data_IF_114750868100
#
_entry.id   IF_114750868100
#
_cell.length_a   1.000
_cell.length_b   1.000
_cell.length_c   1.000
_cell.angle_alpha   90.00
_cell.angle_beta   90.00
_cell.angle_gamma   90.00
#
_symmetry.space_group_name_H-M   'P 1'
#
loop_
_entity.id
_entity.type
_entity.pdbx_description
1 polymer ?
#
# COMPACT_ATOMS: atom_id res chain seq x y z
N UNK A 1 18.68 -10.67 19.21
CA UNK A 1 17.60 -10.97 18.14
C UNK A 1 17.45 -12.19 17.21
N UNK A 2 16.14 -12.91 17.39
CA UNK A 2 15.94 -13.73 16.87
C UNK A 2 16.32 -14.45 15.46
N UNK A 3 17.07 -14.82 15.16
CA UNK A 3 17.96 -15.19 14.08
C UNK A 3 16.64 -16.07 12.57
N UNK A 4 15.80 -16.07 13.04
CA UNK A 4 14.89 -16.37 12.27
C UNK A 4 14.54 -15.18 11.39
N UNK A 5 14.16 -14.21 12.45
CA UNK A 5 13.92 -12.83 12.01
C UNK A 5 14.40 -11.97 11.10
N UNK A 6 16.10 -12.24 11.16
CA UNK A 6 17.19 -12.00 10.45
C UNK A 6 16.74 -12.58 8.81
N UNK A 7 16.76 -14.07 8.97
CA UNK A 7 16.02 -14.75 7.32
C UNK A 7 15.57 -14.20 6.77
N UNK A 8 14.16 -13.79 7.46
CA UNK A 8 12.88 -13.57 6.99
C UNK A 8 13.29 -11.87 6.45
N UNK A 9 14.15 -11.41 6.57
CA UNK A 9 14.83 -9.72 6.20
C UNK A 9 14.96 -9.59 4.59
N UNK A 10 15.58 -11.36 4.44
CA UNK A 10 16.32 -11.32 3.15
C UNK A 10 15.30 -11.50 1.87
N UNK A 11 13.92 -11.54 2.41
CA UNK A 11 12.88 -12.12 1.43
C UNK A 11 11.90 -10.87 1.61
N UNK A 12 12.36 -9.42 1.98
CA UNK A 12 11.91 -8.32 2.45
C UNK A 12 12.19 -7.30 1.39
N UNK A 13 12.15 -6.55 0.94
CA UNK A 13 12.30 -5.43 -0.16
C UNK A 13 13.74 -5.98 -1.22
N UNK A 14 13.95 -5.08 -1.96
CA UNK A 14 14.76 -4.87 -3.41
C UNK A 14 14.03 -5.45 -3.89
N UNK A 15 12.60 -4.71 -4.46
CA UNK A 15 12.03 -5.69 -5.66
C UNK A 15 12.25 -4.87 -6.94
N UNK A 16 12.04 -5.46 -7.92
CA UNK A 16 11.91 -4.57 -8.99
C UNK A 16 11.44 -3.27 -9.52
N UNK A 17 12.36 -2.10 -9.89
CA UNK A 17 12.08 -0.97 -10.39
C UNK A 17 11.89 -0.87 -11.96
N UNK A 18 11.00 -0.80 -12.74
CA UNK A 18 10.28 -0.75 -13.83
C UNK A 18 10.27 0.81 -13.97
N UNK A 19 10.40 1.07 -15.78
CA UNK A 19 10.21 1.76 -16.23
C UNK A 19 9.30 2.28 -16.94
N UNK A 20 7.82 2.65 -17.19
CA UNK A 20 6.72 2.30 -18.05
C UNK A 20 6.99 3.56 -19.19
N UNK A 21 6.80 3.34 -20.01
CA UNK A 21 6.37 4.45 -21.50
C UNK A 21 5.28 4.35 -21.93
N UNK A 22 4.37 5.39 -21.64
CA UNK A 22 3.09 5.79 -22.22
C UNK A 22 3.06 7.14 -23.03
N UNK A 23 2.01 7.16 -23.69
CA UNK A 23 2.11 8.02 -24.56
C UNK A 23 0.36 8.83 -23.91
N UNK A 24 0.31 9.96 -23.96
CA UNK A 24 -1.19 10.53 -23.15
C UNK A 24 -0.93 12.32 -24.07
N UNK A 25 -2.27 12.51 -24.53
CA UNK A 25 -2.22 13.61 -25.19
C UNK A 25 -1.31 13.75 -26.25
N UNK A 26 -0.92 12.82 -27.15
CA UNK A 26 0.31 12.68 -27.92
C UNK A 26 1.50 13.56 -27.94
N UNK A 27 1.85 13.40 -26.36
CA UNK A 27 3.10 13.64 -25.24
C UNK A 27 3.56 11.82 -24.62
N UNK A 28 4.98 11.69 -24.64
CA UNK A 28 5.39 10.49 -24.54
C UNK A 28 5.73 10.94 -22.82
N UNK A 29 5.78 10.23 -22.20
CA UNK A 29 6.01 10.06 -20.43
C UNK A 29 6.64 8.92 -20.01
N UNK A 30 7.13 8.91 -18.56
CA UNK A 30 7.58 7.73 -18.16
C UNK A 30 7.04 7.74 -16.71
N UNK A 31 6.89 6.16 -16.12
CA UNK A 31 6.29 6.16 -14.91
C UNK A 31 7.62 4.73 -14.63
N UNK A 32 8.02 5.34 -13.29
CA UNK A 32 9.26 4.61 -12.43
C UNK A 32 8.11 3.75 -11.08
N UNK A 33 7.96 2.49 -11.63
CA UNK A 33 7.09 2.17 -10.84
C UNK A 33 7.77 1.15 -10.02
N UNK A 34 7.76 0.74 -8.93
CA UNK A 34 8.25 -0.18 -7.76
C UNK A 34 7.33 -1.21 -7.59
N UNK A 35 7.52 -2.52 -7.89
CA UNK A 35 6.73 -3.57 -7.83
C UNK A 35 6.89 -4.02 -6.57
N UNK A 36 5.65 -4.11 -5.45
CA UNK A 36 5.85 -4.05 -4.31
C UNK A 36 5.06 -5.61 -4.09
N UNK A 37 4.87 -6.15 -5.30
CA UNK A 37 3.96 -7.63 -4.91
C UNK A 37 5.48 -8.78 -5.07
N UNK A 38 6.70 -8.42 -5.31
CA UNK A 38 7.88 -9.20 -4.95
C UNK A 38 8.34 -9.78 -4.10
N UNK A 39 7.87 -8.80 -2.50
CA UNK A 39 7.90 -8.86 -1.39
C UNK A 39 7.34 -10.56 -1.03
N UNK A 40 8.01 -10.97 0.27
CA UNK A 40 7.41 -12.17 0.86
C UNK A 40 6.11 -13.15 0.70
N UNK A 41 4.94 -12.07 0.92
CA UNK A 41 3.47 -12.48 1.23
C UNK A 41 2.93 -11.59 -0.34
N UNK A 42 3.58 -10.77 -1.29
CA UNK A 42 3.04 -10.26 -2.40
C UNK A 42 2.51 -8.51 -2.00
N UNK A 43 3.34 -7.99 -1.15
CA UNK A 43 2.61 -6.38 -1.05
C UNK A 43 3.36 -5.46 -0.36
N UNK A 44 3.29 -4.93 -0.67
CA UNK A 44 4.64 -3.46 0.29
C UNK A 44 3.93 -3.36 1.74
N UNK A 45 3.17 -4.32 2.30
CA UNK A 45 2.84 -4.27 3.61
C UNK A 45 4.00 -5.30 4.60
N UNK A 46 4.67 -5.85 3.83
CA UNK A 46 5.66 -7.16 4.28
C UNK A 46 6.83 -5.97 5.16
N UNK A 47 7.07 -4.88 4.39
CA UNK A 47 8.18 -3.84 4.57
C UNK A 47 7.82 -3.55 6.24
N UNK A 48 6.38 -3.06 5.91
CA UNK A 48 5.83 -2.19 7.06
C UNK A 48 5.94 -3.30 8.34
N UNK A 49 5.06 -4.40 8.36
CA UNK A 49 5.30 -5.85 9.21
C UNK A 49 6.41 -6.01 9.96
N UNK A 50 6.99 -6.20 8.83
CA UNK A 50 8.70 -6.68 9.36
C UNK A 50 9.66 -5.63 10.24
N UNK A 51 9.37 -4.21 10.02
CA UNK A 51 9.86 -3.37 10.69
C UNK A 51 9.03 -2.96 11.82
N UNK A 52 7.93 -3.16 12.27
CA UNK A 52 6.92 -2.94 13.51
C UNK A 52 7.60 -4.11 14.50
N UNK A 53 7.41 -5.25 13.81
CA UNK A 53 7.09 -6.35 14.57
C UNK A 53 8.92 -6.19 14.87
N UNK A 54 10.07 -6.43 14.28
CA UNK A 54 11.74 -5.89 14.30
C UNK A 54 11.81 -5.05 15.48
N UNK A 55 11.46 -4.06 15.59
CA UNK A 55 11.12 -3.03 16.46
C UNK A 55 10.54 -2.96 17.71
N UNK A 56 9.56 -3.71 17.44
CA UNK A 56 8.69 -3.97 19.27
C UNK A 56 9.71 -5.08 19.78
N UNK A 57 10.19 -6.32 18.99
CA UNK A 57 10.85 -7.52 19.66
C UNK A 57 12.47 -5.89 19.72
N UNK A 58 12.98 -5.70 19.54
CA UNK A 58 14.34 -4.87 19.91
C UNK A 58 13.98 -3.85 21.26
N UNK A 59 13.10 -3.50 20.97
CA UNK A 59 12.06 -2.79 22.29
C UNK A 59 11.50 -3.36 23.79
N UNK A 60 11.82 -4.73 23.71
CA UNK A 60 11.02 -5.59 24.76
C UNK A 60 9.82 -5.27 24.82
N UNK A 61 8.95 -4.54 23.62
CA UNK A 61 7.47 -4.24 23.95
C UNK A 61 6.80 -5.35 23.32
N UNK A 62 7.52 -6.12 22.52
CA UNK A 62 6.42 -7.64 22.01
C UNK A 62 7.69 -8.64 22.51
N UNK A 63 7.08 -10.01 23.24
CA UNK A 63 7.61 -10.99 23.42
C UNK A 63 7.30 -12.12 22.72
N UNK A 64 7.98 -13.27 23.10
CA UNK A 64 7.50 -14.62 22.06
C UNK A 64 6.30 -15.37 22.58
N UNK A 65 5.54 -15.99 21.98
CA UNK A 65 3.98 -16.17 22.15
C UNK A 65 2.97 -15.29 22.75
N UNK A 66 3.33 -13.71 22.67
CA UNK A 66 2.43 -13.00 22.81
C UNK A 66 1.71 -12.80 21.86
N UNK A 67 0.25 -12.56 21.88
CA UNK A 67 -0.33 -12.10 20.71
C UNK A 67 -0.13 -11.11 20.18
N UNK A 68 -0.48 -11.27 18.98
CA UNK A 68 -0.35 -9.86 18.08
C UNK A 68 -1.73 -9.36 17.62
N UNK A 69 -1.97 -8.12 17.75
CA UNK A 69 -3.29 -7.74 17.16
C UNK A 69 -2.84 -6.78 16.61
N UNK A 70 -4.08 -6.78 14.97
CA UNK A 70 -3.89 -5.55 14.05
C UNK A 70 -5.35 -4.99 13.81
N UNK A 71 -5.76 -4.01 12.73
CA UNK A 71 -6.72 -3.43 12.43
C UNK A 71 -6.41 -3.35 10.75
N UNK A 72 -6.79 -4.07 9.95
CA UNK A 72 -6.46 -4.35 8.50
C UNK A 72 -7.39 -4.42 7.69
N UNK A 73 -7.44 -3.63 6.51
CA UNK A 73 -7.96 -4.34 5.29
C UNK A 73 -7.63 -5.42 4.79
N UNK A 74 -6.36 -5.83 5.33
CA UNK A 74 -6.09 -7.35 4.76
C UNK A 74 -4.57 -7.39 4.51
N UNK A 75 -3.84 -6.90 3.58
CA UNK A 75 -2.31 -6.77 2.90
C UNK A 75 -1.28 -6.96 4.56
N UNK A 76 -1.97 -5.97 5.43
CA UNK A 76 -1.27 -6.11 6.27
C UNK A 76 -1.21 -7.42 7.30
N UNK A 77 -2.18 -7.45 7.94
CA UNK A 77 -2.56 -9.19 8.60
C UNK A 77 -1.91 -9.96 7.72
N UNK A 78 -2.01 -10.25 6.44
CA UNK A 78 -1.24 -11.64 5.81
C UNK A 78 0.50 -11.40 5.90
N UNK A 79 1.18 -9.93 6.01
CA UNK A 79 1.93 -10.35 6.48
C UNK A 79 2.68 -10.34 7.38
N UNK A 80 1.57 -9.69 8.82
CA UNK A 80 1.80 -10.16 10.10
C UNK A 80 1.83 -11.63 10.58
N UNK A 81 1.07 -12.22 9.71
CA UNK A 81 0.63 -13.68 10.02
C UNK A 81 2.06 -14.52 9.32
N UNK A 82 2.40 -14.12 8.57
CA UNK A 82 3.87 -14.62 7.54
C UNK A 82 4.50 -14.37 8.61
N UNK A 83 5.17 -13.54 8.92
CA UNK A 83 6.36 -12.73 9.98
C UNK A 83 6.20 -13.30 11.28
N UNK A 84 4.95 -13.58 11.93
CA UNK A 84 4.79 -13.80 13.20
C UNK A 84 4.99 -15.85 13.05
N UNK A 85 4.75 -15.93 12.15
CA UNK A 85 5.30 -17.62 12.20
C UNK A 85 6.80 -17.81 12.71
N UNK A 86 7.26 -17.72 12.37
CA UNK A 86 9.06 -17.59 12.59
C UNK A 86 9.53 -16.90 13.97
N UNK A 87 8.36 -16.14 14.86
CA UNK A 87 8.09 -15.07 15.69
C UNK A 87 7.37 -15.89 17.07
N UNK A 88 6.65 -17.34 16.26
CA UNK A 88 5.78 -17.39 17.36
C UNK A 88 4.40 -17.03 17.82
N UNK A 89 4.38 -16.28 17.36
CA UNK A 89 3.40 -14.86 17.90
C UNK A 89 1.73 -15.29 17.25
N UNK A 90 0.83 -15.62 18.39
CA UNK A 90 -0.48 -16.06 17.23
C UNK A 90 -0.72 -14.59 17.36
N UNK A 91 -1.61 -14.59 16.05
CA UNK A 91 -2.03 -13.31 15.32
C UNK A 91 -3.90 -13.19 15.39
N UNK A 92 -4.13 -11.79 15.93
CA UNK A 92 -5.79 -11.47 15.99
C UNK A 92 -5.77 -10.28 14.88
N UNK A 93 -7.19 -10.49 13.96
CA UNK A 93 -6.65 -9.58 12.77
C UNK A 93 -8.02 -9.35 12.71
N UNK A 94 -8.41 -7.77 13.37
CA UNK A 94 -10.04 -7.10 13.14
C UNK A 94 -10.10 -6.51 11.66
N UNK A 95 -11.11 -7.21 10.96
CA UNK A 95 -11.74 -6.66 9.30
C UNK A 95 -12.78 -6.29 9.65
N UNK A 96 -12.74 -5.57 8.29
CA UNK A 96 -14.27 -5.17 7.82
C UNK A 96 -14.85 -6.16 7.25
N UNK A 97 -15.83 -6.54 7.01
CA UNK A 97 -16.75 -7.88 6.36
C UNK A 97 -16.71 -7.47 4.97
N UNK A 98 -16.44 -5.91 4.44
CA UNK A 98 -16.51 -5.96 2.99
C UNK A 98 -15.41 -6.04 2.28
N UNK A 99 -14.12 -6.44 2.72
CA UNK A 99 -12.92 -6.79 2.08
C UNK A 99 -13.14 -8.10 1.23
N UNK A 100 -12.65 -8.11 0.29
CA UNK A 100 -12.36 -9.01 -0.59
C UNK A 100 -12.32 -10.62 0.49
N UNK A 101 -12.97 -11.75 -0.15
CA UNK A 101 -12.66 -13.22 -0.03
C UNK A 101 -11.45 -13.37 0.39
N UNK A 102 -11.04 -13.45 -1.16
CA UNK A 102 -9.43 -14.09 -0.91
C UNK A 102 -8.79 -13.31 0.50
N UNK A 103 -8.99 -12.38 0.83
CA UNK A 103 -8.22 -11.73 1.84
C UNK A 103 -8.27 -12.13 3.21
N UNK A 104 -9.83 -12.73 3.70
CA UNK A 104 -10.21 -13.38 4.49
C UNK A 104 -9.20 -14.62 4.08
N UNK A 105 -9.67 -15.67 3.29
CA UNK A 105 -9.36 -17.00 2.90
C UNK A 105 -7.69 -16.94 3.25
N UNK A 106 -6.99 -16.40 3.17
CA UNK A 106 -5.30 -16.18 3.12
C UNK A 106 -5.36 -15.78 4.74
N UNK A 107 -6.10 -15.12 5.12
CA UNK A 107 -5.82 -14.94 6.66
C UNK A 107 -6.34 -16.27 7.30
N UNK A 108 -7.13 -16.94 6.85
CA UNK A 108 -7.86 -18.02 7.65
C UNK A 108 -6.68 -19.47 7.42
N UNK A 109 -5.63 -19.40 6.31
CA UNK A 109 -4.97 -20.50 5.59
C UNK A 109 -3.24 -20.14 6.51
N UNK A 110 -3.71 -18.85 6.88
CA UNK A 110 -2.16 -18.71 7.89
C UNK A 110 -2.55 -19.35 9.71
N UNK A 111 -3.72 -19.35 10.09
CA UNK A 111 -4.27 -19.90 11.15
C UNK A 111 -4.32 -19.10 11.94
N UNK A 112 -4.81 -16.92 11.74
CA UNK A 112 -5.25 -16.19 12.03
C UNK A 112 -6.37 -16.06 12.97
N UNK A 113 -6.49 -15.54 14.08
CA UNK A 113 -7.86 -15.46 14.68
C UNK A 113 -8.52 -14.01 14.08
N UNK A 114 -9.78 -14.70 13.40
CA UNK A 114 -10.49 -13.22 12.23
C UNK A 114 -11.75 -13.08 13.26
N UNK A 115 -11.89 -11.82 13.06
CA UNK A 115 -12.84 -10.63 13.59
C UNK A 115 -13.58 -9.85 12.92
N UNK A 116 -14.62 -10.41 11.92
CA UNK A 116 -14.98 -9.88 11.17
C UNK A 116 -15.93 -8.84 11.60
N UNK A 117 -16.12 -7.44 11.54
CA UNK A 117 -16.59 -6.29 12.08
C UNK A 117 -17.09 -5.29 10.89
N UNK A 118 -17.88 -4.41 11.10
CA UNK A 118 -18.90 -4.05 10.18
C UNK A 118 -18.34 -2.45 9.44
N UNK A 119 -17.57 -2.06 10.07
CA UNK A 119 -16.33 -1.26 9.72
C UNK A 119 -15.32 -0.70 10.52
N UNK A 120 -14.05 0.36 10.46
CA UNK A 120 -13.22 0.35 11.07
C UNK A 120 -13.33 0.64 12.26
N UNK A 121 -14.28 1.48 12.72
CA UNK A 121 -14.24 2.07 13.90
C UNK A 121 -14.74 1.05 15.05
N UNK A 122 -15.38 -0.11 14.78
CA UNK A 122 -15.52 -1.35 15.61
C UNK A 122 -14.53 -2.33 15.20
N UNK A 123 -13.37 -2.00 14.51
CA UNK A 123 -12.67 -3.07 14.10
C UNK A 123 -11.20 -2.23 15.24
N UNK A 124 -11.21 -1.17 15.50
CA UNK A 124 -10.44 -0.21 16.19
C UNK A 124 -10.98 -0.54 17.78
N UNK A 125 -12.23 -0.26 18.07
CA UNK A 125 -13.05 -0.91 19.46
C UNK A 125 -12.37 -2.15 19.99
N UNK A 126 -12.54 -3.51 18.69
CA UNK A 126 -12.10 -4.57 19.05
C UNK A 126 -10.63 -5.31 19.89
N UNK A 127 -9.97 -4.07 18.75
CA UNK A 127 -8.43 -4.35 18.85
C UNK A 127 -7.63 -3.84 20.07
N UNK A 128 -8.27 -2.46 20.88
CA UNK A 128 -8.02 -2.04 22.08
C UNK A 128 -8.35 -2.90 23.57
N UNK A 129 -9.86 -3.89 22.86
CA UNK A 129 -9.46 -5.05 23.77
C UNK A 129 -9.01 -5.89 23.96
N UNK A 130 -8.37 -6.41 22.82
CA UNK A 130 -7.23 -7.08 22.84
C UNK A 130 -5.85 -7.06 23.50
N UNK A 131 -5.35 -5.29 23.18
CA UNK A 131 -4.44 -4.64 23.77
C UNK A 131 -4.40 -4.75 25.34
N UNK A 132 -5.70 -4.78 25.78
CA UNK A 132 -5.65 -4.41 27.00
C UNK A 132 -5.91 -5.92 27.57
N UNK A 133 -6.32 -6.75 26.77
CA UNK A 133 -5.89 -8.58 27.28
C UNK A 133 -4.51 -8.86 27.37
N UNK A 134 -3.56 -8.09 26.77
CA UNK A 134 -1.85 -8.18 26.88
C UNK A 134 -1.73 -8.40 25.34
N UNK A 135 -2.35 -8.02 24.27
CA UNK A 135 -1.88 -8.19 23.10
C UNK A 135 -1.11 -7.23 22.35
N UNK A 136 -0.16 -7.58 21.87
CA UNK A 136 0.50 -6.13 21.48
C UNK A 136 -0.25 -6.13 20.29
N UNK A 137 -0.65 -4.62 20.45
CA UNK A 137 -1.09 -3.95 19.40
C UNK A 137 -0.53 -3.15 17.83
N UNK A 138 0.02 -3.51 16.94
CA UNK A 138 0.59 -3.08 16.08
C UNK A 138 0.69 -1.59 15.58
N UNK A 139 -0.64 -1.22 15.91
CA UNK A 139 -0.98 0.60 15.35
C UNK A 139 -0.53 1.18 14.14
N UNK A 140 -0.82 0.30 13.22
CA UNK A 140 -0.27 0.45 11.63
C UNK A 140 -0.23 1.83 11.24
N UNK A 141 -1.40 2.53 11.95
CA UNK A 141 -1.85 3.89 11.04
C UNK A 141 -0.99 5.33 11.92
N UNK A 142 -0.29 4.80 13.14
CA UNK A 142 0.39 5.32 13.66
C UNK A 142 1.71 5.20 14.00
N UNK A 143 2.36 3.93 13.68
CA UNK A 143 3.61 3.58 14.16
C UNK A 143 4.55 4.14 13.04
N UNK A 144 5.35 4.82 13.84
CA UNK A 144 6.56 5.02 13.50
C UNK A 144 7.69 4.14 12.21
N UNK A 145 7.54 3.01 13.16
CA UNK A 145 8.46 1.87 11.96
C UNK A 145 7.68 1.81 10.71
N UNK A 146 6.76 2.23 10.64
CA UNK A 146 5.94 1.75 9.20
C UNK A 146 6.42 2.63 8.38
N UNK A 147 6.61 4.39 8.63
CA UNK A 147 7.35 5.42 7.71
C UNK A 147 9.25 4.67 7.82
N UNK A 148 9.69 4.41 8.74
CA UNK A 148 11.10 3.74 8.50
C UNK A 148 10.93 2.59 7.34
N UNK A 149 9.98 1.79 7.92
CA UNK A 149 10.15 0.56 6.77
C UNK A 149 9.68 1.34 5.30
N UNK A 150 9.17 2.16 4.81
CA UNK A 150 9.28 2.85 3.69
C UNK A 150 10.41 4.05 3.30
N UNK A 151 10.93 4.51 4.24
CA UNK A 151 12.17 5.16 4.02
C UNK A 151 13.16 4.46 3.33
N UNK A 152 13.37 2.69 3.75
CA UNK A 152 14.23 2.00 2.99
C UNK A 152 13.12 1.30 0.99
N UNK A 153 12.51 1.66 0.86
CA UNK A 153 11.65 1.86 -0.47
C UNK A 153 12.42 2.84 -1.03
N UNK A 154 12.30 4.33 -0.03
CA UNK A 154 12.76 5.64 -0.96
C UNK A 154 14.55 5.49 -1.47
N UNK A 155 15.19 4.24 -0.62
CA UNK A 155 16.41 4.47 -0.99
C UNK A 155 17.13 3.39 -1.98
N UNK A 156 15.97 1.92 -2.12
CA UNK A 156 16.12 1.47 -3.11
C UNK A 156 15.60 2.18 -4.67
N UNK A 157 14.78 3.24 -4.33
CA UNK A 157 14.77 3.87 -5.72
C UNK A 157 15.72 4.79 -5.88
N UNK A 158 16.67 5.82 -4.88
CA UNK A 158 16.97 6.56 -4.79
C UNK A 158 18.45 5.95 -5.15
N UNK A 159 18.92 4.71 -4.92
CA UNK A 159 19.90 3.67 -5.97
C UNK A 159 19.68 3.38 -7.49
N UNK A 160 18.62 3.60 -7.93
CA UNK A 160 18.53 3.35 -9.32
C UNK A 160 18.40 4.59 -10.17
N UNK A 161 18.07 5.91 -9.30
CA UNK A 161 17.51 6.93 -9.93
C UNK A 161 18.36 8.30 -9.82
N UNK A 162 18.92 8.76 -10.81
CA UNK A 162 20.06 10.02 -10.17
C UNK A 162 18.99 10.96 -10.06
N UNK A 163 17.83 10.91 -10.22
CA UNK A 163 16.78 12.28 -9.93
C UNK A 163 15.65 11.56 -9.83
N UNK A 164 14.67 12.37 -8.74
CA UNK A 164 13.13 11.76 -8.57
C UNK A 164 12.31 13.35 -8.95
N UNK A 165 12.00 13.91 -10.17
CA UNK A 165 11.44 15.61 -10.01
C UNK A 165 9.66 15.31 -9.23
N UNK A 166 9.28 14.15 -9.17
CA UNK A 166 7.89 13.49 -9.07
C UNK A 166 7.65 12.21 -8.02
N UNK A 167 7.05 12.36 -7.02
CA UNK A 167 6.52 11.14 -6.25
C UNK A 167 5.19 10.69 -6.13
N UNK A 168 4.65 10.03 -6.58
CA UNK A 168 2.80 9.72 -6.75
C UNK A 168 2.53 8.42 -5.55
N UNK A 169 1.82 8.99 -4.24
CA UNK A 169 1.59 7.56 -3.87
C UNK A 169 0.12 7.73 -3.61
N UNK A 170 -1.09 7.17 -3.33
CA UNK A 170 -1.93 6.85 -2.57
C UNK A 170 -1.84 6.42 -0.72
N UNK A 171 -2.65 7.76 -0.30
CA UNK A 171 -2.95 6.89 1.41
C UNK A 171 -3.62 6.14 1.63
N UNK A 172 -2.95 5.31 2.78
CA UNK A 172 -3.53 3.75 3.20
C UNK A 172 -3.28 4.08 4.64
N UNK A 173 -2.74 3.82 5.28
CA UNK A 173 -1.97 4.42 6.47
C UNK A 173 -0.72 5.85 6.57
N UNK A 174 -0.20 6.08 5.61
CA UNK A 174 0.08 7.36 5.56
C UNK A 174 2.31 6.62 5.83
N UNK A 175 2.15 5.84 5.73
CA UNK A 175 3.54 4.99 6.27
C UNK A 175 4.27 4.86 5.02
N UNK A 176 3.81 4.71 3.52
CA UNK A 176 4.31 4.98 2.02
C UNK A 176 4.58 5.80 1.72
N UNK A 177 3.63 7.02 1.34
CA UNK A 177 3.91 8.15 0.67
C UNK A 177 4.52 9.23 1.95
N UNK A 178 4.43 9.02 3.15
CA UNK A 178 5.27 9.78 4.24
C UNK A 178 6.80 9.48 4.45
N UNK A 179 6.84 8.15 4.25
CA UNK A 179 8.20 7.58 4.14
C UNK A 179 9.13 7.82 3.02
N UNK A 180 8.36 7.43 1.74
CA UNK A 180 9.51 7.94 0.67
C UNK A 180 9.31 9.37 0.26
N UNK A 181 8.40 9.98 0.45
CA UNK A 181 8.03 11.37 0.35
C UNK A 181 9.39 12.25 0.94
N UNK A 182 9.28 11.82 2.35
CA UNK A 182 10.30 12.69 3.39
C UNK A 182 11.79 12.43 2.14
N UNK A 183 12.13 11.25 2.54
CA UNK A 183 13.41 10.85 2.19
C UNK A 183 13.85 11.82 0.31
N UNK A 184 12.70 11.59 -0.60
CA UNK A 184 13.32 11.67 -2.00
C UNK A 184 12.98 13.70 -2.29
N UNK A 185 12.35 14.66 -1.45
CA UNK A 185 12.29 15.74 -1.11
C UNK A 185 13.63 15.98 -0.25
N UNK A 186 13.81 15.20 0.69
CA UNK A 186 15.11 15.93 1.19
C UNK A 186 16.13 15.82 0.48
N UNK A 187 16.39 14.62 -0.66
CA UNK A 187 17.36 14.07 -1.19
C UNK A 187 17.68 14.76 -3.14
N UNK A 188 15.97 14.82 -3.38
CA UNK A 188 16.26 15.80 -4.51
C UNK A 188 15.34 17.23 -4.74
N UNK A 189 14.57 17.30 -3.52
CA UNK A 189 13.58 18.17 -3.80
C UNK A 189 12.23 18.19 -4.28
N UNK A 190 12.10 16.61 -4.56
CA UNK A 190 10.90 15.97 -5.32
C UNK A 190 9.60 16.87 -4.57
N UNK A 191 8.68 16.37 -5.47
CA UNK A 191 7.34 17.01 -5.40
C UNK A 191 6.73 15.81 -4.96
N UNK A 192 5.86 15.80 -4.19
CA UNK A 192 4.97 15.16 -3.51
C UNK A 192 3.54 15.32 -3.64
N UNK A 193 2.87 14.32 -4.28
CA UNK A 193 1.71 14.37 -4.93
C UNK A 193 0.80 12.70 -4.21
N UNK A 194 0.00 13.30 -3.49
CA UNK A 194 -1.16 12.64 -2.78
C UNK A 194 -2.16 11.73 -3.67
N UNK A 195 -2.58 10.63 -3.34
CA UNK A 195 -4.08 10.21 -4.44
C UNK A 195 -4.97 10.36 -3.45
N UNK A 196 -6.43 10.71 -3.52
CA UNK A 196 -7.41 10.69 -2.88
C UNK A 196 -8.63 10.11 -4.04
N UNK A 197 -8.97 9.19 -3.02
CA UNK A 197 -10.45 8.40 -4.28
C UNK A 197 -11.63 9.69 -4.08
N UNK A 198 -11.72 9.80 -5.53
CA UNK A 198 -13.04 11.13 -5.79
C UNK A 198 -14.40 10.69 -4.93
N UNK A 199 -14.30 9.65 -4.37
CA UNK A 199 -15.86 9.26 -3.86
C UNK A 199 -15.50 9.42 -2.87
N UNK A 200 -14.41 9.42 -1.93
CA UNK A 200 -14.43 9.64 -0.65
C UNK A 200 -13.88 11.02 -0.42
N UNK A 201 -12.79 11.72 -0.73
CA UNK A 201 -12.22 12.71 -1.04
C UNK A 201 -11.79 13.11 0.78
N UNK A 202 -11.58 12.10 1.10
CA UNK A 202 -11.00 12.15 2.44
C UNK A 202 -9.47 12.96 3.28
N UNK A 203 -9.05 12.65 2.01
CA UNK A 203 -7.28 13.92 2.13
C UNK A 203 -8.34 15.42 2.15
N UNK A 204 -8.84 15.49 1.07
CA UNK A 204 -8.96 16.80 0.50
C UNK A 204 -10.14 17.29 1.32
N UNK A 205 -11.19 16.44 1.94
CA UNK A 205 -12.54 17.34 2.81
C UNK A 205 -12.15 17.29 3.83
N UNK A 206 -11.01 16.82 4.52
CA UNK A 206 -10.96 16.06 6.45
C UNK A 206 -11.48 14.96 6.42
N UNK A 207 -12.82 14.80 5.70
CA UNK A 207 -13.57 13.77 6.40
C UNK A 207 -13.86 12.64 5.17
N UNK A 208 -14.48 11.47 5.19
CA UNK A 208 -14.83 10.97 3.93
C UNK A 208 -16.65 11.41 3.50
N UNK A 209 -16.18 11.68 2.24
CA UNK A 209 -17.63 12.08 1.48
C UNK A 209 -18.71 10.49 1.31
N UNK A 210 -17.78 9.59 0.83
CA UNK A 210 -18.80 8.69 0.27
C UNK A 210 -17.62 7.50 0.66
N UNK A 211 -17.92 5.90 0.05
CA UNK A 211 -17.78 4.48 -0.02
C UNK A 211 -17.02 4.41 -1.31
N UNK A 212 -15.65 4.22 -1.48
CA UNK A 212 -14.88 4.37 -2.80
C UNK A 212 -14.52 2.40 -2.97
N UNK A 213 -14.01 2.08 -4.20
CA UNK A 213 -13.75 0.83 -4.29
C UNK A 213 -12.16 0.44 -4.38
N UNK A 214 -11.17 1.34 -4.38
CA UNK A 214 -9.89 1.42 -4.21
C UNK A 214 -9.81 0.73 -2.85
N UNK A 215 -9.21 -0.15 -2.75
CA UNK A 215 -8.89 -1.22 -1.65
C UNK A 215 -7.65 -0.84 -0.83
N UNK A 216 -7.20 -0.48 0.33
CA UNK A 216 -5.94 -0.23 0.94
C UNK A 216 -5.90 1.75 0.83
N UNK A 217 -6.39 2.09 0.00
CA UNK A 217 -6.11 3.56 0.17
C UNK A 217 -8.28 4.53 1.05
N UNK A 218 -7.34 5.06 1.96
CA UNK A 218 -8.24 6.13 2.48
C UNK A 218 -9.39 5.36 3.16
N UNK A 219 -9.34 4.46 4.18
CA UNK A 219 -9.42 3.42 5.38
C UNK A 219 -11.00 4.45 6.18
N UNK A 220 -11.85 5.04 5.56
CA UNK A 220 -12.79 6.14 6.87
C UNK A 220 -11.59 6.78 7.46
N UNK A 221 -10.12 7.02 7.79
CA UNK A 221 -10.10 8.08 9.49
C UNK A 221 -8.60 8.44 8.26
N UNK A 222 -7.98 10.12 8.64
CA UNK A 222 -6.97 10.15 8.50
C UNK A 222 -5.83 9.43 9.35
N UNK A 223 -5.13 8.89 8.45
CA UNK A 223 -3.82 8.14 9.86
C UNK A 223 -2.78 9.31 10.43
N UNK A 224 -2.65 8.83 11.98
CA UNK A 224 -1.82 9.97 12.10
C UNK A 224 -0.29 10.27 12.26
N UNK A 225 -0.24 9.20 10.84
CA UNK A 225 1.24 9.32 10.03
C UNK A 225 1.27 10.24 9.00
N UNK A 226 -0.06 10.29 8.70
CA UNK A 226 -0.12 11.15 7.39
C UNK A 226 0.69 12.50 7.90
N UNK A 227 0.84 13.45 7.07
CA UNK A 227 1.82 14.65 7.19
C UNK A 227 1.33 15.99 6.42
N UNK A 228 0.65 16.58 6.52
CA UNK A 228 0.12 17.50 5.08
C UNK A 228 1.44 18.00 4.67
N UNK A 229 2.33 18.46 5.30
CA UNK A 229 3.07 19.78 5.27
C UNK A 229 4.34 19.01 3.94
N UNK A 230 4.30 18.21 3.87
CA UNK A 230 5.17 17.33 2.90
C UNK A 230 4.77 17.33 1.43
N UNK A 231 3.13 17.39 1.52
CA UNK A 231 2.50 17.44 0.53
C UNK A 231 2.11 18.56 -0.41
N UNK A 232 2.59 18.29 -2.03
CA UNK A 232 2.39 19.42 -2.81
C UNK A 232 1.23 19.66 -3.41
N UNK A 233 0.61 18.20 -3.76
CA UNK A 233 -0.69 18.28 -4.37
C UNK A 233 -1.34 16.83 -3.94
N UNK A 234 -2.65 17.17 -3.95
CA UNK A 234 -3.69 16.09 -4.20
C UNK A 234 -4.76 15.81 -5.40
N UNK A 235 -4.34 14.66 -6.07
CA UNK A 235 -5.18 14.20 -7.00
C UNK A 235 -6.32 13.56 -6.83
N UNK A 236 -7.61 13.61 -7.10
CA UNK A 236 -8.30 12.81 -6.87
C UNK A 236 -8.69 11.79 -8.18
N UNK A 237 -8.68 10.10 -7.55
CA UNK A 237 -8.47 9.22 -8.83
C UNK A 237 -10.27 8.48 -8.69
N UNK A 238 -11.04 8.57 -9.20
CA UNK A 238 -12.13 7.73 -9.54
C UNK A 238 -11.92 6.40 -9.53
N UNK A 239 -12.67 5.26 -8.29
CA UNK A 239 -12.55 4.42 -8.59
C UNK A 239 -12.59 3.36 -10.00
N UNK A 240 -13.56 3.65 -11.05
CA UNK A 240 -13.77 2.82 -12.22
C UNK A 240 -12.96 3.11 -12.81
N UNK A 241 -12.18 4.67 -13.00
CA UNK A 241 -10.61 4.78 -13.63
C UNK A 241 -9.55 3.92 -13.25
N UNK A 242 -9.62 4.10 -12.04
CA UNK A 242 -8.45 3.29 -11.14
C UNK A 242 -8.26 1.76 -11.34
N UNK A 243 -9.48 1.40 -11.49
CA UNK A 243 -9.85 -0.34 -12.29
C UNK A 243 -9.69 -0.67 -13.79
N UNK A 244 -9.99 0.15 -14.27
CA UNK A 244 -10.02 0.33 -15.64
C UNK A 244 -8.48 0.45 -16.33
N UNK A 245 -7.60 0.92 -15.17
CA UNK A 245 -6.06 1.41 -15.86
C UNK A 245 -5.32 0.38 -15.13
N UNK A 246 -6.16 -0.58 -13.97
CA UNK A 246 -5.31 -1.46 -13.07
C UNK A 246 -5.37 -2.56 -14.56
N UNK A 247 -6.71 -3.07 -15.30
CA UNK A 247 -6.88 -4.07 -16.05
C UNK A 247 -6.16 -3.60 -17.40
N UNK A 248 -5.69 -2.32 -17.89
CA UNK A 248 -5.44 -2.03 -18.77
C UNK A 248 -3.78 -2.61 -18.57
N UNK A 249 -2.94 -2.06 -17.44
CA UNK A 249 -1.53 -2.40 -17.19
C UNK A 249 -1.45 -3.96 -17.04
N UNK A 250 -2.38 -4.79 -16.40
CA UNK A 250 -2.26 -5.93 -16.89
C UNK A 250 -2.42 -6.53 -18.60
N UNK A 251 -3.33 -5.81 -18.84
CA UNK A 251 -4.01 -6.64 -20.71
C UNK A 251 -2.59 -6.18 -21.13
N UNK A 252 -2.33 -4.91 -21.51
CA UNK A 252 -1.55 -4.82 -22.49
C UNK A 252 -0.08 -4.51 -22.11
N UNK A 253 0.57 -4.76 -20.78
CA UNK A 253 1.98 -4.92 -20.51
C UNK A 253 2.58 -6.26 -19.65
N UNK A 254 1.40 -6.97 -19.47
CA UNK A 254 1.07 -8.10 -18.36
C UNK A 254 2.25 -7.59 -17.42
N UNK A 255 1.76 -6.67 -16.30
CA UNK A 255 1.63 -6.33 -14.45
C UNK A 255 0.50 -5.86 -14.33
N UNK A 256 0.11 -7.40 -13.76
CA UNK A 256 -0.60 -7.60 -13.01
C UNK A 256 -1.04 -6.62 -11.86
N UNK A 257 -1.48 -6.17 -11.42
CA UNK A 257 -1.23 -5.00 -10.26
C UNK A 257 -2.71 -5.06 -9.30
N UNK A 258 -3.01 -4.55 -8.43
CA UNK A 258 -3.86 -3.96 -7.63
C UNK A 258 -4.53 -3.10 -8.08
N UNK A 259 -5.74 -2.58 -7.55
CA UNK A 259 -6.39 -1.49 -7.99
C UNK A 259 -5.64 -0.57 -7.56
N UNK A 260 -4.96 0.00 -6.42
CA UNK A 260 -4.43 0.83 -5.71
C UNK A 260 -3.28 1.19 -6.82
N UNK A 261 -2.47 0.44 -7.28
CA UNK A 261 -1.86 0.72 -8.12
C UNK A 261 -1.98 1.39 -9.57
N UNK A 262 -3.27 0.89 -9.69
CA UNK A 262 -3.90 1.52 -11.02
C UNK A 262 -4.06 3.18 -11.36
N UNK A 263 -4.50 3.44 -9.64
CA UNK A 263 -5.05 4.79 -8.84
C UNK A 263 -3.43 5.63 -9.12
N UNK A 264 -2.74 5.15 -8.55
CA UNK A 264 -0.98 5.30 -8.32
C UNK A 264 -0.89 6.07 -9.75
N UNK A 265 -0.83 5.03 -11.08
CA UNK A 265 -0.50 5.19 -12.21
C UNK A 265 -1.02 6.48 -12.72
N UNK A 266 -2.46 6.43 -12.39
CA UNK A 266 -3.42 7.60 -13.17
C UNK A 266 -2.71 9.00 -12.34
N UNK A 267 -2.50 8.77 -10.91
CA UNK A 267 -2.13 10.16 -10.77
C UNK A 267 -0.71 10.84 -10.88
N UNK A 268 0.12 9.73 -11.28
CA UNK A 268 1.16 9.73 -12.51
C UNK A 268 0.59 10.24 -13.87
N UNK A 269 0.32 10.41 -14.34
CA UNK A 269 -0.51 10.34 -15.74
C UNK A 269 -1.30 12.23 -15.87
N UNK A 270 -1.54 12.12 -14.73
CA UNK A 270 -2.79 13.47 -14.01
C UNK A 270 -1.85 14.61 -13.51
N UNK A 271 -1.07 14.38 -13.21
CA UNK A 271 0.34 15.16 -12.76
C UNK A 271 0.91 15.83 -14.19
N UNK A 272 0.97 15.35 -15.27
CA UNK A 272 1.48 16.03 -16.41
C UNK A 272 2.78 16.29 -16.55
N UNK A 273 3.90 15.85 -15.23
CA UNK A 273 4.94 15.93 -15.19
C UNK A 273 5.75 14.88 -16.34
N UNK A 274 6.85 15.36 -17.03
CA UNK A 274 7.39 14.42 -17.93
C UNK A 274 8.13 12.82 -17.38
N UNK A 275 8.30 12.57 -16.35
CA UNK A 275 8.39 11.35 -15.31
C UNK A 275 8.04 11.46 -13.55
N UNK A 276 7.46 10.63 -13.46
CA UNK A 276 7.18 10.38 -11.99
C UNK A 276 7.25 8.77 -11.27
N UNK A 277 7.92 9.16 -10.16
CA UNK A 277 8.08 8.00 -9.77
C UNK A 277 6.55 6.99 -8.92
N UNK A 278 6.29 6.15 -8.68
CA UNK A 278 5.40 5.80 -7.76
C UNK A 278 5.82 4.03 -7.26
N UNK A 279 4.78 3.43 -6.46
CA UNK A 279 5.22 1.79 -6.02
C UNK A 279 3.63 1.54 -6.56
N UNK A 280 3.80 -0.14 -7.18
CA UNK A 280 2.61 -0.89 -7.36
C UNK A 280 2.45 -1.61 -5.60
N UNK A 281 1.63 -1.28 -5.16
CA UNK A 281 1.23 -2.05 -3.44
C UNK A 281 1.55 -3.66 -3.87
N UNK A 282 0.77 -4.20 -4.46
CA UNK A 282 0.24 -5.70 -4.34
C UNK A 282 -0.50 -6.09 -5.73
N UNK A 283 -0.58 -7.80 -6.00
CA UNK A 283 -0.89 -8.00 -7.48
C UNK A 283 -2.59 -7.86 -7.63
N UNK A 284 -3.03 -8.33 -8.29
CA UNK A 284 -4.29 -8.69 -8.67
C UNK A 284 -5.44 -9.84 -8.08
N UNK A 285 -4.43 -10.73 -7.48
CA UNK A 285 -4.65 -12.31 -7.21
C UNK A 285 -5.64 -11.81 -5.78
N UNK A 286 -5.63 -10.98 -5.23
CA UNK A 286 -6.29 -10.61 -3.99
C UNK A 286 -7.53 -9.67 -4.36
N UNK A 287 -7.95 -9.63 -5.82
CA UNK A 287 -9.15 -8.86 -5.68
C UNK A 287 -10.25 -9.68 -7.34
N UNK A 288 -9.83 -10.47 -7.23
CA UNK A 288 -10.27 -12.06 -8.39
C UNK A 288 -12.31 -11.64 -7.83
N UNK A 289 -12.50 -11.47 -6.90
CA UNK A 289 -13.76 -11.49 -6.15
C UNK A 289 -14.51 -9.98 -5.88
N UNK A 290 -14.10 -9.12 -6.82
CA UNK A 290 -14.40 -7.59 -6.75
C UNK A 290 -14.15 -7.30 -8.14
N UNK A 291 -14.72 -5.84 -8.43
CA UNK A 291 -14.98 -5.05 -9.22
C UNK A 291 -14.01 -4.86 -10.71
N UNK A 292 -12.57 -5.88 -9.76
CA UNK A 292 -11.29 -5.85 -10.85
C UNK A 292 -11.87 -6.85 -12.23
N UNK A 293 -12.54 -7.71 -12.04
CA UNK A 293 -12.56 -8.48 -12.73
C UNK A 293 -14.16 -8.74 -13.61
N UNK A 294 -14.83 -7.13 -13.17
CA UNK A 294 -16.12 -6.80 -13.60
C UNK A 294 -15.65 -6.19 -15.15
N UNK A 295 -16.12 -6.55 -16.45
CA UNK A 295 -16.05 -6.36 -17.77
C UNK A 295 -16.87 -5.21 -18.04
N UNK A 296 -17.99 -4.66 -17.43
CA UNK A 296 -18.86 -3.72 -17.72
C UNK A 296 -18.77 -2.11 -17.53
N UNK A 297 -17.46 -2.22 -16.03
CA UNK A 297 -16.70 -1.20 -15.82
C UNK A 297 -16.02 -0.77 -17.07
N UNK A 298 -16.31 0.61 -17.49
CA UNK A 298 -15.41 0.95 -18.37
C UNK A 298 -15.14 2.33 -18.09
N UNK A 299 -14.31 2.91 -18.75
CA UNK A 299 -13.92 4.70 -18.55
C UNK A 299 -13.15 5.11 -20.09
N UNK A 300 -13.80 6.23 -20.56
CA UNK A 300 -13.13 6.51 -21.72
C UNK A 300 -11.90 7.33 -21.91
N UNK A 301 -11.54 8.13 -20.14
CA UNK A 301 -10.47 8.34 -20.42
C UNK A 301 -8.97 7.52 -20.24
N UNK A 302 -9.66 6.31 -19.71
CA UNK A 302 -8.48 5.18 -20.09
C UNK A 302 -7.90 5.08 -21.51
N UNK A 303 -9.00 4.79 -22.25
CA UNK A 303 -8.50 5.09 -23.98
C UNK A 303 -7.85 5.70 -24.20
N UNK A 304 -7.63 6.99 -23.57
CA UNK A 304 -7.14 7.97 -24.32
C UNK A 304 -5.24 7.44 -24.12
N UNK A 305 -5.04 6.96 -22.99
CA UNK A 305 -3.85 6.84 -22.88
C UNK A 305 -3.10 5.24 -23.23
N UNK A 306 -2.14 5.42 -24.08
CA UNK A 306 -1.43 4.04 -24.93
C UNK A 306 -0.72 4.18 -24.05
N UNK A 307 -0.41 2.57 -23.80
CA UNK A 307 0.69 2.35 -23.09
C UNK A 307 1.63 1.44 -24.43
N UNK A 308 3.24 1.60 -24.26
CA UNK A 308 3.94 1.39 -25.16
C UNK A 308 5.02 0.32 -24.83
N UNK A 309 5.40 -0.21 -23.63
CA UNK A 309 5.91 -0.52 -23.12
C UNK A 309 6.77 -0.38 -21.71
N UNK A 310 7.49 -1.25 -21.32
CA UNK A 310 7.95 -1.09 -19.78
C UNK A 310 9.73 -2.04 -19.88
N UNK A 311 10.63 -1.43 -19.22
CA UNK A 311 11.50 -2.25 -19.05
C UNK A 311 12.21 -2.29 -17.53
N UNK A 312 12.90 -2.88 -17.05
CA UNK A 312 13.88 -3.21 -15.82
C UNK A 312 14.87 -2.11 -15.25
N UNK A 313 14.31 -1.17 -14.68
CA UNK A 313 16.01 -0.47 -14.45
C UNK A 313 16.86 -0.69 -13.59
#
# INVERSE_FOLDING_TARGET
MNDNLNKVEKMIGHTPLVCIEYKYNNIIRYVFAKLEWFNLTGSIKDRSAFEIIKDAYKTGKLKESQPICEVTSGNMGISLCSIAKVTHNPVIICIPKTMSIERIKLLKSFGAKIELLDNFPQCFEKANEYEKQGAYLCKQFENKSNIKAQTKTAKEIAKKLDNVPTFVSGVGTGGTLIGIGRYLKKKYNTKIIAIDPKEAKLLTCGKSQGKHKIQGLSDEIIPKLYDKTIIDEIIEIASDDAICMAKKLCKDLGLNVGISSGANFLGCVLSGEQSCATVFADDNKKYLSTDLTNDEIKSDFIDNIELIKYSIV
#
